data_IF_941504108205
#
_entry.id   IF_941504108205
#
_cell.length_a   1.000
_cell.length_b   1.000
_cell.length_c   1.000
_cell.angle_alpha   90.00
_cell.angle_beta   90.00
_cell.angle_gamma   90.00
#
_symmetry.space_group_name_H-M   'P 1'
#
loop_
_entity.id
_entity.type
_entity.pdbx_description
1 polymer ?
#
# COMPACT_ATOMS: atom_id res chain seq x y z
N UNK A 1 -15.61 18.48 2.79
CA UNK A 1 -15.12 17.21 2.76
C UNK A 1 -15.44 16.21 4.15
N UNK A 2 -16.12 15.17 3.67
CA UNK A 2 -15.71 13.92 5.07
C UNK A 2 -14.82 13.17 4.88
N UNK A 3 -14.16 13.03 6.45
CA UNK A 3 -12.55 12.46 6.31
C UNK A 3 -13.56 11.14 5.95
N UNK A 4 -12.26 10.08 5.68
CA UNK A 4 -12.43 8.66 4.86
C UNK A 4 -12.51 7.60 6.72
N UNK A 5 -13.65 7.29 6.80
CA UNK A 5 -13.92 6.31 7.65
C UNK A 5 -12.56 5.77 8.03
N UNK A 6 -12.54 5.56 9.08
CA UNK A 6 -11.09 5.27 9.85
C UNK A 6 -9.55 5.46 9.15
N UNK A 7 -9.54 6.88 8.85
CA UNK A 7 -8.22 7.08 8.21
C UNK A 7 -8.23 8.64 9.03
N UNK A 8 -6.95 8.99 9.81
CA UNK A 8 -6.93 9.97 10.48
C UNK A 8 -5.50 10.60 10.28
N UNK A 9 -5.11 11.83 9.69
CA UNK A 9 -3.15 11.88 9.82
C UNK A 9 -3.29 13.04 10.65
N UNK A 10 -2.20 13.09 11.56
CA UNK A 10 -1.18 14.50 12.33
C UNK A 10 -0.31 14.76 12.04
N UNK A 11 0.20 15.86 11.71
CA UNK A 11 1.39 16.37 11.65
C UNK A 11 1.84 16.82 13.13
N UNK A 12 2.83 16.24 13.53
CA UNK A 12 3.60 16.43 14.98
C UNK A 12 5.19 16.89 14.62
N UNK A 13 5.37 18.42 14.87
CA UNK A 13 7.17 19.06 14.18
C UNK A 13 6.87 18.68 12.87
N UNK A 14 7.97 17.66 12.85
CA UNK A 14 8.43 17.07 10.98
C UNK A 14 7.98 15.72 10.53
N UNK A 15 6.85 15.11 11.78
CA UNK A 15 6.83 14.03 11.65
C UNK A 15 4.91 13.95 11.57
N UNK A 16 4.55 12.68 10.59
CA UNK A 16 3.53 12.06 10.18
C UNK A 16 2.91 10.88 11.07
N UNK A 17 1.75 11.34 11.94
CA UNK A 17 1.10 10.48 12.93
C UNK A 17 -0.29 10.43 11.59
N UNK A 18 -0.46 8.66 11.75
CA UNK A 18 -2.00 8.18 11.02
C UNK A 18 -2.65 7.45 12.08
N UNK A 19 -3.58 7.08 12.14
CA UNK A 19 -4.24 6.06 12.28
C UNK A 19 -5.31 5.72 11.37
N UNK A 20 -5.11 4.99 11.32
CA UNK A 20 -5.45 3.88 10.31
C UNK A 20 -6.67 2.46 10.60
N UNK A 21 -7.74 2.32 10.18
CA UNK A 21 -8.54 1.59 10.95
C UNK A 21 -9.90 1.10 9.93
N UNK A 22 -10.19 -0.12 9.74
CA UNK A 22 -11.06 -0.88 8.48
C UNK A 22 -12.29 -1.36 9.44
N UNK A 23 -12.59 -0.58 10.64
CA UNK A 23 -13.86 -0.73 11.45
C UNK A 23 -13.65 -1.93 12.47
N UNK A 24 -12.61 -2.71 12.18
CA UNK A 24 -12.08 -4.06 13.23
C UNK A 24 -10.99 -3.82 13.91
N UNK A 25 -10.02 -3.40 12.97
CA UNK A 25 -8.46 -3.01 13.58
C UNK A 25 -8.49 -1.58 13.56
N UNK A 26 -7.57 -1.59 14.44
CA UNK A 26 -7.17 0.10 14.39
C UNK A 26 -5.39 0.04 14.76
N UNK A 27 -4.70 0.40 13.60
CA UNK A 27 -3.19 0.92 13.54
C UNK A 27 -3.00 2.17 13.79
N UNK A 28 -1.68 2.79 14.88
CA UNK A 28 -1.23 3.84 15.01
C UNK A 28 0.12 3.97 14.00
N UNK A 29 0.79 4.74 13.07
CA UNK A 29 1.64 4.50 12.40
C UNK A 29 2.61 5.61 12.73
N UNK A 30 3.87 6.00 12.56
CA UNK A 30 4.45 7.41 12.18
C UNK A 30 5.51 7.13 11.47
N UNK A 31 5.38 8.03 11.10
CA UNK A 31 6.68 8.78 9.65
C UNK A 31 7.14 9.97 9.66
N UNK A 32 8.27 9.84 8.92
CA UNK A 32 9.01 11.19 8.40
C UNK A 32 7.46 12.18 7.47
N UNK A 33 7.20 13.13 7.80
CA UNK A 33 5.71 13.78 6.31
C UNK A 33 6.63 14.42 5.28
N UNK A 34 8.32 14.16 5.27
CA UNK A 34 8.80 14.69 3.79
C UNK A 34 8.57 12.94 2.90
N UNK A 35 9.25 11.90 3.95
CA UNK A 35 9.18 10.79 2.84
C UNK A 35 7.71 10.47 2.87
N UNK A 36 7.07 10.45 4.06
CA UNK A 36 5.39 9.95 2.84
C UNK A 36 4.98 10.96 1.85
N UNK A 37 5.22 12.37 1.92
CA UNK A 37 4.99 13.29 0.62
C UNK A 37 5.86 12.32 -0.98
N UNK A 38 7.16 12.20 -0.54
CA UNK A 38 7.29 12.02 -1.75
C UNK A 38 7.40 10.55 -2.04
N UNK A 39 6.90 9.86 -1.13
CA UNK A 39 6.28 8.34 -1.72
C UNK A 39 5.23 8.59 -1.87
N UNK A 40 3.94 9.37 -1.85
CA UNK A 40 2.99 9.94 -2.18
C UNK A 40 3.30 10.20 -4.00
N UNK A 41 4.26 11.33 -4.28
CA UNK A 41 4.45 11.78 -5.20
C UNK A 41 5.04 10.64 -6.16
N UNK A 42 5.84 9.49 -5.35
CA UNK A 42 6.08 8.30 -6.81
C UNK A 42 5.09 7.25 -6.83
N UNK A 43 3.64 7.67 -6.38
CA UNK A 43 2.39 7.00 -6.74
C UNK A 43 1.85 7.95 -7.59
N UNK A 44 1.91 9.19 -7.83
CA UNK A 44 1.43 10.01 -8.99
C UNK A 44 2.27 9.97 -10.48
N UNK A 45 3.62 10.23 -10.35
CA UNK A 45 4.35 9.51 -11.20
C UNK A 45 3.86 8.29 -12.13
N UNK A 46 3.82 8.50 -13.23
CA UNK A 46 2.93 7.56 -14.39
C UNK A 46 3.26 5.83 -13.75
N UNK A 47 2.34 5.18 -13.88
CA UNK A 47 2.71 3.78 -13.72
C UNK A 47 3.82 3.56 -13.88
N UNK A 48 4.81 3.25 -13.17
CA UNK A 48 6.08 2.37 -13.00
C UNK A 48 5.94 1.00 -13.78
N UNK A 49 5.74 0.70 -15.04
CA UNK A 49 6.03 -0.69 -15.35
C UNK A 49 6.63 -1.20 -14.26
N UNK A 50 6.54 -2.79 -13.76
CA UNK A 50 7.13 -3.21 -12.98
C UNK A 50 8.86 -3.26 -13.32
N UNK A 51 9.84 -2.49 -12.31
CA UNK A 51 10.99 -2.73 -12.62
C UNK A 51 11.69 -3.06 -11.56
N UNK A 52 10.68 -3.46 -10.88
CA UNK A 52 11.73 -3.86 -9.25
C UNK A 52 12.13 -5.29 -10.45
N UNK A 53 13.58 -4.98 -10.83
CA UNK A 53 14.18 -6.26 -10.83
C UNK A 53 14.81 -6.49 -9.64
N UNK A 54 13.91 -7.56 -8.57
CA UNK A 54 14.95 -8.28 -8.52
C UNK A 54 15.45 -9.97 -9.49
N UNK A 55 16.79 -10.16 -9.03
CA UNK A 55 17.56 -11.14 -10.22
C UNK A 55 16.53 -12.29 -8.98
N UNK A 56 15.18 -12.15 -9.26
CA UNK A 56 14.00 -13.58 -9.03
C UNK A 56 14.95 -14.46 -10.24
N UNK A 57 16.03 -15.34 -10.03
CA UNK A 57 16.12 -16.40 -10.75
C UNK A 57 14.67 -17.61 -10.51
N UNK A 58 13.74 -16.79 -10.54
CA UNK A 58 12.44 -17.72 -10.96
C UNK A 58 12.52 -18.33 -12.41
N UNK A 59 12.98 -19.41 -12.57
CA UNK A 59 12.52 -20.11 -13.52
C UNK A 59 10.96 -20.33 -13.66
N UNK A 60 10.65 -19.69 -14.22
CA UNK A 60 8.97 -20.55 -14.77
C UNK A 60 8.92 -21.47 -15.44
N UNK A 61 9.25 -22.39 -14.79
CA UNK A 61 8.21 -23.69 -15.63
C UNK A 61 6.83 -23.38 -16.45
N UNK A 62 6.78 -23.31 -17.92
CA UNK A 62 5.32 -23.56 -17.87
C UNK A 62 3.97 -24.45 -17.32
N UNK A 63 3.25 -24.13 -17.03
CA UNK A 63 2.35 -25.67 -16.54
C UNK A 63 1.99 -26.16 -17.88
N UNK A 64 3.14 -26.77 -17.78
CA UNK A 64 2.59 -28.28 -18.30
C UNK A 64 1.32 -28.92 -17.92
N UNK A 65 0.08 -29.58 -17.72
CA UNK A 65 -0.66 -29.79 -17.22
C UNK A 65 -0.25 -31.22 -16.37
N UNK A 66 0.20 -31.45 -15.54
CA UNK A 66 0.28 -33.30 -14.54
C UNK A 66 -0.44 -32.54 -13.24
N UNK A 67 -0.98 -33.40 -12.60
CA UNK A 67 -1.57 -33.50 -11.28
C UNK A 67 -0.29 -34.05 -10.61
N UNK A 68 -0.05 -33.49 -9.26
CA UNK A 68 0.64 -34.96 -8.44
C UNK A 68 0.38 -33.77 -7.25
N UNK A 69 -0.40 -33.88 -6.32
CA UNK A 69 -0.63 -34.21 -5.00
C UNK A 69 0.48 -33.84 -3.97
N UNK A 70 0.88 -32.43 -3.26
CA UNK A 70 1.11 -32.35 -2.20
C UNK A 70 0.56 -30.73 -1.72
N UNK A 71 -0.50 -30.77 -0.83
CA UNK A 71 -1.32 -29.58 -0.40
C UNK A 71 -0.23 -29.07 1.05
N UNK A 72 0.31 -28.26 1.10
CA UNK A 72 0.39 -27.73 2.34
C UNK A 72 -0.58 -26.83 2.97
N UNK A 73 -1.05 -27.48 4.23
CA UNK A 73 -2.37 -27.09 5.13
C UNK A 73 -1.92 -25.62 5.33
N UNK A 74 -2.66 -24.70 5.31
CA UNK A 74 -2.60 -23.80 5.78
C UNK A 74 -2.47 -21.80 5.24
N UNK A 75 -1.22 -21.95 4.30
CA UNK A 75 -0.93 -20.73 3.52
C UNK A 75 -2.66 -20.60 2.17
N UNK A 76 -3.33 -19.63 2.62
CA UNK A 76 -4.34 -19.01 1.44
C UNK A 76 -3.58 -17.97 1.22
N UNK A 77 -3.04 -18.01 -0.34
CA UNK A 77 -2.58 -17.61 -1.47
C UNK A 77 -3.88 -17.10 -1.55
N UNK A 78 -3.88 -15.80 -0.95
CA UNK A 78 -4.48 -14.78 -1.57
C UNK A 78 -4.80 -14.13 -2.86
N UNK A 79 -5.36 -15.19 -3.93
CA UNK A 79 -5.09 -14.89 -5.21
C UNK A 79 -6.22 -13.40 -5.81
N UNK A 80 -5.48 -12.87 -5.74
CA UNK A 80 -6.49 -11.67 -6.36
C UNK A 80 -6.64 -11.68 -8.09
N UNK A 81 -8.18 -11.74 -8.41
CA UNK A 81 -8.78 -11.98 -9.78
C UNK A 81 -7.83 -11.42 -10.40
N UNK A 82 -7.04 -11.78 -11.30
CA UNK A 82 -6.16 -11.08 -12.65
C UNK A 82 -7.26 -9.93 -13.52
N UNK A 83 -7.65 -9.14 -13.41
CA UNK A 83 -7.91 -8.10 -13.76
C UNK A 83 -6.52 -7.43 -14.00
N UNK A 84 -6.59 -7.04 -15.29
CA UNK A 84 -5.36 -6.33 -15.62
C UNK A 84 -5.47 -4.36 -14.68
N UNK A 85 -5.28 -4.76 -13.71
CA UNK A 85 -5.76 -3.57 -12.57
C UNK A 85 -4.24 -3.22 -12.32
N UNK A 86 -4.15 -1.63 -13.17
CA UNK A 86 -2.14 -0.99 -13.03
C UNK A 86 -2.65 -0.54 -11.73
N UNK A 87 -1.38 -0.57 -11.18
CA UNK A 87 -0.94 -0.24 -9.76
C UNK A 87 0.08 0.42 -9.92
N UNK A 88 0.47 1.63 -8.92
CA UNK A 88 1.86 1.58 -8.87
C UNK A 88 2.21 1.82 -7.25
N UNK A 89 3.45 1.53 -6.81
CA UNK A 89 3.70 1.31 -5.35
C UNK A 89 4.92 2.45 -5.40
N UNK A 90 5.04 2.25 -3.85
CA UNK A 90 5.98 3.19 -3.15
C UNK A 90 6.15 2.58 -1.39
N UNK A 91 7.18 2.95 -1.07
CA UNK A 91 7.42 2.66 0.56
C UNK A 91 8.02 3.45 1.28
N UNK A 92 7.77 3.40 2.30
CA UNK A 92 8.98 4.37 3.32
C UNK A 92 9.16 3.88 4.68
N UNK A 93 9.78 3.90 5.38
CA UNK A 93 10.25 3.64 6.94
C UNK A 93 8.93 4.13 7.83
N UNK A 94 9.14 3.68 9.06
CA UNK A 94 8.14 4.39 10.15
C UNK A 94 9.21 4.12 11.28
N UNK A 95 9.11 4.83 12.10
CA UNK A 95 9.64 5.18 13.24
C UNK A 95 8.82 4.19 14.18
N UNK A 96 7.50 4.40 14.52
CA UNK A 96 7.01 4.01 15.54
C UNK A 96 5.63 3.22 14.81
N UNK A 97 5.11 2.20 15.07
CA UNK A 97 5.76 0.79 15.47
C UNK A 97 7.13 1.03 14.36
N UNK A 98 8.80 0.90 14.62
CA UNK A 98 9.45 0.51 13.27
C UNK A 98 9.31 -0.32 12.23
N UNK A 99 9.31 0.21 11.07
CA UNK A 99 9.49 -1.22 9.56
C UNK A 99 8.63 -0.30 8.48
N UNK A 100 9.22 -0.93 7.39
CA UNK A 100 8.05 -0.53 6.41
C UNK A 100 6.90 -0.35 6.14
N UNK A 101 6.30 0.67 5.51
CA UNK A 101 4.97 0.73 5.21
C UNK A 101 5.16 0.43 3.69
N UNK A 102 4.51 -0.09 3.21
CA UNK A 102 4.33 -0.29 1.70
C UNK A 102 2.89 0.45 1.11
N UNK A 103 3.21 1.23 0.48
CA UNK A 103 1.80 1.94 -0.33
C UNK A 103 1.31 1.60 -1.59
N UNK A 104 0.11 0.84 -2.16
CA UNK A 104 -0.16 0.95 -3.46
C UNK A 104 -1.43 1.42 -4.08
N UNK A 105 -1.36 2.27 -5.30
CA UNK A 105 -2.18 3.26 -5.25
C UNK A 105 -2.76 1.90 -7.19
N UNK A 106 -3.60 1.59 -6.48
CA UNK A 106 -4.63 0.49 -7.36
C UNK A 106 -5.65 1.84 -8.48
N UNK A 107 -5.52 1.28 -9.48
CA UNK A 107 -5.96 2.01 -10.62
C UNK A 107 -7.12 1.39 -11.74
N UNK A 108 -8.40 1.89 -11.18
CA UNK A 108 -9.95 1.34 -11.53
C UNK A 108 -10.15 1.87 -12.45
N UNK A 109 -11.14 1.06 -12.92
CA UNK A 109 -12.26 1.95 -13.68
C UNK A 109 -13.76 2.81 -13.05
N UNK A 110 -13.06 4.10 -12.56
CA UNK A 110 -13.65 4.94 -11.89
C UNK A 110 -13.41 5.29 -10.79
N UNK A 111 -12.32 4.90 -9.87
CA UNK A 111 -11.88 4.82 -8.68
C UNK A 111 -10.52 4.16 -8.32
N UNK A 112 -9.68 5.32 -7.94
CA UNK A 112 -8.33 5.28 -7.63
C UNK A 112 -8.48 4.79 -5.94
N UNK A 113 -7.99 3.27 -5.29
CA UNK A 113 -8.27 3.29 -4.11
C UNK A 113 -6.12 3.41 -3.97
N UNK A 114 -6.14 3.74 -2.68
CA UNK A 114 -4.60 3.26 -1.98
C UNK A 114 -5.09 2.29 -0.88
N UNK A 115 -4.61 1.45 -0.68
CA UNK A 115 -3.81 0.51 -0.06
C UNK A 115 -2.12 0.68 1.04
N UNK A 116 -2.97 0.41 2.36
CA UNK A 116 -1.08 0.67 3.17
C UNK A 116 -0.94 -0.81 3.75
N UNK A 117 -0.15 -1.09 3.37
CA UNK A 117 0.77 -2.47 4.09
C UNK A 117 1.59 -2.44 5.12
N UNK A 118 0.79 -2.78 6.50
CA UNK A 118 1.35 -2.12 7.84
C UNK A 118 2.69 -2.77 8.25
N UNK A 119 3.58 -3.02 8.70
CA UNK A 119 5.07 -3.78 9.13
C UNK A 119 4.26 -4.84 9.71
N UNK A 120 3.23 -4.89 10.69
CA UNK A 120 2.68 -6.14 10.84
C UNK A 120 2.04 -7.13 10.26
N UNK A 121 1.85 -6.78 9.33
CA UNK A 121 1.41 -6.99 7.58
C UNK A 121 -0.43 -6.85 8.00
N UNK A 122 -0.87 -6.12 8.72
CA UNK A 122 -2.24 -5.48 7.99
C UNK A 122 -2.08 -4.75 6.94
N UNK A 123 -3.38 -4.71 6.20
CA UNK A 123 -3.71 -4.21 4.95
C UNK A 123 -4.95 -3.29 5.34
N UNK A 124 -4.72 -2.22 4.72
CA UNK A 124 -5.93 -1.11 5.05
C UNK A 124 -5.89 -0.21 3.73
N UNK A 125 -7.66 -0.28 3.22
CA UNK A 125 -7.50 0.15 2.01
C UNK A 125 -8.83 1.42 1.81
N UNK A 126 -8.60 2.25 1.53
CA UNK A 126 -8.93 3.97 1.54
C UNK A 126 -9.25 4.40 0.02
N UNK A 127 -10.27 5.62 -0.40
CA UNK A 127 -10.07 5.69 -1.64
C UNK A 127 -8.91 7.02 -1.68
N UNK A 128 -8.22 6.77 -2.60
CA UNK A 128 -7.27 7.53 -2.92
C UNK A 128 -6.97 9.24 -2.69
N UNK A 129 -8.12 10.02 -3.92
CA UNK A 129 -8.21 11.29 -3.35
C UNK A 129 -9.29 11.84 -2.13
N UNK A 130 -9.70 10.77 -1.06
CA UNK A 130 -9.62 11.67 0.34
C UNK A 130 -8.92 11.24 0.93
N UNK A 131 -8.03 10.60 0.62
CA UNK A 131 -6.92 10.56 1.31
C UNK A 131 -5.80 11.53 0.97
N UNK A 132 -5.18 11.86 -0.26
CA UNK A 132 -4.50 12.79 -1.12
C UNK A 132 -5.01 14.20 -0.50
N UNK A 133 -6.50 14.27 -0.40
CA UNK A 133 -7.00 15.51 -0.25
C UNK A 133 -6.56 15.68 1.26
N UNK A 134 -7.15 15.04 2.19
CA UNK A 134 -6.18 14.90 3.27
C UNK A 134 -5.45 14.84 3.80
N UNK A 135 -4.17 14.48 3.37
CA UNK A 135 -2.81 14.99 3.52
C UNK A 135 -2.00 16.06 2.70
N UNK A 136 -2.80 16.31 1.92
CA UNK A 136 -2.52 17.53 1.15
C UNK A 136 -1.91 18.82 1.92
N UNK A 137 -2.72 19.25 3.14
CA UNK A 137 -2.32 19.98 3.66
C UNK A 137 -1.20 20.27 5.10
N UNK A 138 -0.99 18.84 5.38
CA UNK A 138 -0.05 18.39 6.50
C UNK A 138 1.41 18.42 5.89
N UNK A 139 1.61 17.85 4.64
CA UNK A 139 2.63 17.10 4.22
C UNK A 139 3.29 18.42 3.36
N UNK A 140 4.90 18.49 3.17
CA UNK A 140 5.55 19.49 2.10
C UNK A 140 5.29 19.45 0.86
N UNK A 141 5.73 20.14 0.52
CA UNK A 141 5.78 20.31 -1.36
C UNK A 141 7.24 19.99 -1.72
#
# INVERSE_FOLDING_TARGET
MKAPLGFSARLADDNLGLTLSDGINEEKIWASALEFAEALARLEEHPLHDEYDFPLEFQSPEPEATALDAALPGVARVAYPAAEESYTAAQLELFDPPGLLLLRKIVGEGENLLELTTPQGSVFVFDYEQVRNRLRPLLPR
#
